data_IF_009070238641
#
_entry.id   IF_009070238641
#
_cell.length_a   1.000
_cell.length_b   1.000
_cell.length_c   1.000
_cell.angle_alpha   90.00
_cell.angle_beta   90.00
_cell.angle_gamma   90.00
#
_symmetry.space_group_name_H-M   'P 1'
#
loop_
_entity.id
_entity.type
_entity.pdbx_description
1 polymer ?
#
# COMPACT_ATOMS: atom_id res chain seq x y z
N UNK A 1 35.19 5.35 20.52
CA UNK A 1 35.52 5.17 19.19
C UNK A 1 34.48 3.82 18.32
N UNK A 2 33.20 4.19 18.06
CA UNK A 2 32.44 2.88 17.83
C UNK A 2 32.41 3.29 16.20
N UNK A 3 33.42 2.85 15.73
CA UNK A 3 33.49 2.83 13.98
C UNK A 3 32.92 1.37 13.41
N UNK A 4 31.76 1.39 13.24
CA UNK A 4 31.70 0.09 12.22
C UNK A 4 29.85 0.09 11.74
N UNK A 5 29.29 1.40 11.74
CA UNK A 5 28.73 1.61 10.83
C UNK A 5 28.69 1.90 9.80
N UNK A 6 29.36 1.72 8.60
CA UNK A 6 30.13 1.81 7.54
C UNK A 6 30.13 0.91 6.71
N UNK A 7 29.59 -0.44 6.52
CA UNK A 7 29.34 -1.30 5.53
C UNK A 7 28.08 -0.81 4.69
N UNK A 8 28.78 0.07 3.86
CA UNK A 8 28.20 -0.34 2.40
C UNK A 8 26.83 -1.00 2.07
N UNK A 9 25.92 0.16 2.64
CA UNK A 9 24.34 -0.09 2.22
C UNK A 9 23.79 0.38 0.69
N UNK A 10 24.48 -0.50 -0.38
CA UNK A 10 24.68 -0.33 -1.97
C UNK A 10 22.72 -0.30 -1.84
N UNK A 11 21.86 -1.03 -1.30
CA UNK A 11 20.42 -1.03 -1.17
C UNK A 11 19.73 0.53 -0.90
N UNK A 12 20.21 1.67 -0.70
CA UNK A 12 19.78 2.99 -0.09
C UNK A 12 19.64 3.75 -1.49
N UNK A 13 20.50 3.16 -3.04
CA UNK A 13 20.38 3.57 -4.47
C UNK A 13 18.90 2.73 -4.64
N UNK A 14 18.67 1.32 -4.25
CA UNK A 14 17.59 1.03 -4.94
C UNK A 14 16.72 0.91 -4.05
N UNK A 15 16.19 1.73 -2.98
CA UNK A 15 15.09 1.68 -2.22
C UNK A 15 13.49 2.42 -2.61
N UNK A 16 14.25 3.23 -3.49
CA UNK A 16 13.32 3.91 -4.26
C UNK A 16 12.41 3.22 -5.57
N UNK A 17 13.30 2.25 -5.86
CA UNK A 17 13.33 1.24 -6.93
C UNK A 17 12.26 0.05 -6.68
N UNK A 18 13.02 -0.17 -5.03
CA UNK A 18 12.00 -1.36 -4.46
C UNK A 18 10.76 -1.03 -4.41
N UNK A 19 10.14 0.37 -3.59
CA UNK A 19 9.18 1.39 -3.91
C UNK A 19 8.50 1.13 -4.63
N UNK A 20 8.50 1.70 -6.35
CA UNK A 20 8.18 1.67 -6.95
C UNK A 20 7.85 0.45 -7.59
N UNK A 21 8.26 -0.23 -7.82
CA UNK A 21 8.12 -1.86 -8.29
C UNK A 21 7.21 -2.38 -7.60
N UNK A 22 7.01 -2.13 -5.86
CA UNK A 22 5.83 -2.58 -4.95
C UNK A 22 4.95 -1.81 -5.59
N UNK A 23 4.46 -0.70 -5.28
CA UNK A 23 2.91 0.28 -6.05
C UNK A 23 2.53 -0.54 -7.21
N UNK A 24 3.78 -0.19 -8.66
CA UNK A 24 3.14 -1.44 -9.68
C UNK A 24 2.42 -2.71 -9.35
N UNK A 25 3.42 -3.57 -8.73
CA UNK A 25 2.77 -4.88 -8.50
C UNK A 25 1.25 -4.93 -7.77
N UNK A 26 1.24 -3.78 -6.94
CA UNK A 26 -0.02 -3.63 -6.25
C UNK A 26 -0.90 -3.02 -7.29
N UNK A 27 -1.05 -1.92 -7.43
CA UNK A 27 -1.52 -1.35 -8.62
C UNK A 27 -2.65 -2.03 -10.01
N UNK A 28 -1.17 -2.84 -10.59
CA UNK A 28 -1.73 -4.14 -11.21
C UNK A 28 -2.43 -5.41 -10.90
N UNK A 29 -2.31 -5.65 -9.64
CA UNK A 29 -2.85 -6.57 -8.60
C UNK A 29 -4.39 -6.09 -8.78
N UNK A 30 -4.71 -5.03 -8.04
CA UNK A 30 -5.90 -4.35 -7.95
C UNK A 30 -6.63 -4.24 -9.54
N UNK A 31 -6.20 -3.77 -10.45
CA UNK A 31 -7.27 -4.06 -11.84
C UNK A 31 -6.81 -5.22 -12.19
N UNK A 32 -6.32 -6.03 -11.87
CA UNK A 32 -6.34 -7.62 -11.97
C UNK A 32 -7.77 -8.32 -11.64
N UNK A 33 -7.76 -7.74 -10.44
CA UNK A 33 -8.75 -8.60 -9.62
C UNK A 33 -10.11 -7.74 -10.35
N UNK A 34 -10.02 -6.79 -10.82
CA UNK A 34 -11.35 -5.65 -11.08
C UNK A 34 -11.51 -6.42 -12.82
N UNK A 35 -10.97 -6.40 -13.84
CA UNK A 35 -10.98 -6.44 -15.31
C UNK A 35 -10.96 -7.96 -15.78
N UNK A 36 -10.63 -8.95 -14.79
CA UNK A 36 -10.22 -9.86 -15.20
C UNK A 36 -11.02 -11.19 -14.37
N UNK A 37 -11.29 -11.19 -12.72
CA UNK A 37 -12.00 -11.67 -12.32
C UNK A 37 -12.90 -11.29 -11.81
N UNK A 38 -13.54 -9.92 -12.78
CA UNK A 38 -14.81 -9.30 -12.23
C UNK A 38 -15.17 -8.67 -10.74
N UNK A 39 -14.15 -8.86 -9.86
CA UNK A 39 -14.25 -8.61 -8.62
C UNK A 39 -14.77 -6.76 -8.33
N UNK A 40 -15.73 -6.28 -7.88
CA UNK A 40 -16.63 -5.52 -7.64
C UNK A 40 -16.12 -4.97 -6.58
N UNK A 41 -15.19 -3.84 -6.60
CA UNK A 41 -14.39 -3.01 -5.73
C UNK A 41 -16.35 -2.59 -4.82
N UNK A 42 -15.58 -2.58 -3.28
CA UNK A 42 -16.21 -2.05 -2.36
C UNK A 42 -16.00 -0.54 -1.89
N UNK A 43 -17.10 0.15 -1.29
CA UNK A 43 -16.58 2.07 -0.94
C UNK A 43 -14.58 1.58 -0.24
N UNK A 44 -14.57 1.40 0.65
CA UNK A 44 -13.48 0.80 1.23
C UNK A 44 -12.10 0.46 0.38
N UNK A 45 -12.52 -0.14 -0.52
CA UNK A 45 -11.39 -0.77 -1.40
C UNK A 45 -11.10 0.47 -2.48
N UNK A 46 -12.58 0.85 -2.64
CA UNK A 46 -12.43 2.30 -3.79
C UNK A 46 -11.12 3.34 -3.01
N UNK A 47 -11.18 3.62 -1.59
CA UNK A 47 -10.41 4.51 -0.62
C UNK A 47 -9.38 4.24 -0.98
N UNK A 48 -9.16 2.46 -0.35
CA UNK A 48 -7.59 2.01 -1.04
C UNK A 48 -6.66 2.58 -2.54
N UNK A 49 -7.88 2.49 -3.58
CA UNK A 49 -7.41 2.57 -4.53
C UNK A 49 -6.49 4.00 -4.92
N UNK A 50 -7.73 5.13 -4.60
CA UNK A 50 -7.27 6.65 -4.58
C UNK A 50 -6.06 7.10 -3.94
N UNK A 51 -5.82 5.91 -3.24
CA UNK A 51 -3.90 6.24 -2.39
C UNK A 51 -3.25 5.74 -3.00
N UNK A 52 -3.81 4.26 -3.37
CA UNK A 52 -2.39 3.99 -3.87
C UNK A 52 -2.27 4.43 -5.45
N UNK A 53 -3.19 4.77 -6.17
CA UNK A 53 -2.69 4.76 -7.70
C UNK A 53 -1.92 5.58 -8.11
N UNK A 54 -2.33 7.20 -7.45
CA UNK A 54 -1.28 8.43 -7.53
C UNK A 54 0.45 7.75 -6.66
N UNK A 55 0.40 6.75 -5.69
CA UNK A 55 1.68 6.48 -5.22
C UNK A 55 2.68 5.88 -6.15
N UNK A 56 1.87 4.97 -7.44
CA UNK A 56 2.74 4.29 -7.96
C UNK A 56 3.52 5.43 -9.27
N UNK A 57 2.37 6.32 -9.52
CA UNK A 57 2.89 7.48 -10.51
C UNK A 57 4.05 8.62 -9.93
N UNK A 58 4.06 9.08 -8.51
CA UNK A 58 4.91 9.70 -7.66
C UNK A 58 6.23 9.34 -7.54
N UNK A 59 6.25 7.80 -7.17
CA UNK A 59 7.41 6.87 -7.03
C UNK A 59 8.19 6.39 -8.35
N UNK A 60 7.19 6.25 -9.27
CA UNK A 60 7.82 6.65 -10.71
C UNK A 60 8.64 7.85 -11.09
N UNK A 61 8.31 8.65 -10.82
CA UNK A 61 8.56 10.28 -11.59
C UNK A 61 9.65 10.75 -10.18
N UNK A 62 9.55 10.14 -9.10
CA UNK A 62 10.89 10.14 -8.29
C UNK A 62 11.97 9.12 -8.84
N UNK A 63 11.54 8.30 -8.66
CA UNK A 63 12.87 6.91 -9.16
C UNK A 63 13.65 7.56 -10.59
N UNK A 64 12.88 8.55 -11.27
CA UNK A 64 13.24 8.62 -12.59
C UNK A 64 14.33 9.76 -12.11
N UNK A 65 13.66 10.74 -11.11
CA UNK A 65 14.39 11.96 -11.09
C UNK A 65 15.16 11.71 -9.94
N UNK A 66 15.41 10.55 -9.39
CA UNK A 66 16.45 10.29 -8.42
C UNK A 66 15.67 10.96 -6.92
N UNK A 67 14.45 11.55 -6.79
CA UNK A 67 14.59 12.39 -5.82
C UNK A 67 14.24 11.88 -4.33
N UNK A 68 14.85 11.73 -3.28
CA UNK A 68 14.60 11.15 -2.23
C UNK A 68 13.67 12.47 -1.35
N UNK A 69 13.80 13.40 -1.55
CA UNK A 69 13.01 14.41 -1.05
C UNK A 69 11.40 14.19 -0.98
N UNK A 70 11.01 13.54 -1.92
CA UNK A 70 9.67 12.77 -1.83
C UNK A 70 8.41 12.44 -0.91
N UNK A 71 9.62 11.96 0.43
CA UNK A 71 8.94 10.93 1.03
C UNK A 71 8.21 12.09 2.29
N UNK A 72 8.34 13.02 2.10
CA UNK A 72 7.28 14.09 2.84
C UNK A 72 5.70 13.71 2.22
N UNK A 73 5.58 13.47 1.08
CA UNK A 73 4.58 12.97 0.60
C UNK A 73 3.58 11.89 0.91
N UNK A 74 4.83 10.61 0.35
CA UNK A 74 4.79 9.65 0.04
C UNK A 74 4.00 8.89 1.32
N UNK A 75 4.84 9.29 2.60
CA UNK A 75 4.58 8.64 4.09
C UNK A 75 2.95 8.72 4.25
N UNK A 76 2.89 10.20 4.62
CA UNK A 76 1.04 10.68 4.96
C UNK A 76 0.34 9.70 4.11
N UNK A 77 0.48 9.76 2.98
CA UNK A 77 -0.48 8.85 1.45
C UNK A 77 -0.45 7.24 2.29
N UNK A 78 0.88 6.93 2.22
CA UNK A 78 0.65 5.20 2.67
C UNK A 78 0.48 4.86 3.89
N UNK A 79 0.41 5.70 4.87
CA UNK A 79 -0.07 5.73 6.91
C UNK A 79 -1.41 5.73 6.21
N UNK A 80 -2.37 6.79 5.62
CA UNK A 80 -3.13 6.87 5.67
C UNK A 80 -3.85 5.50 4.64
N UNK A 81 -3.91 5.35 4.00
CA UNK A 81 -4.10 4.18 2.94
C UNK A 81 -4.19 2.78 3.48
N UNK A 82 -2.74 2.76 4.53
CA UNK A 82 -2.12 1.54 5.65
C UNK A 82 -3.09 1.13 6.02
N UNK A 83 -3.62 2.46 7.26
CA UNK A 83 -4.79 2.52 8.13
C UNK A 83 -6.16 1.75 8.28
N UNK A 84 -6.45 2.69 6.38
CA UNK A 84 -7.64 2.20 5.66
C UNK A 84 -7.77 0.23 5.89
N UNK A 85 -6.73 0.35 4.90
CA UNK A 85 -6.31 -1.30 4.83
C UNK A 85 -6.94 -2.31 5.81
N UNK A 86 -5.99 -1.59 7.06
CA UNK A 86 -6.25 -2.40 8.46
C UNK A 86 -7.54 -2.24 9.25
N UNK A 87 -8.51 -1.11 8.99
CA UNK A 87 -10.00 -1.11 9.34
C UNK A 87 -10.55 -1.93 8.29
N UNK A 88 -10.13 -2.26 6.61
CA UNK A 88 -11.18 -3.14 6.27
C UNK A 88 -10.61 -4.57 6.17
N UNK A 89 -9.61 -4.69 6.87
CA UNK A 89 -9.47 -6.57 7.31
C UNK A 89 -10.12 -6.74 8.66
N UNK A 90 -10.13 -5.52 9.52
CA UNK A 90 -10.58 -5.84 11.15
C UNK A 90 -12.28 -6.43 10.53
N UNK A 91 -12.51 -5.53 9.35
CA UNK A 91 -14.24 -5.78 9.40
C UNK A 91 -14.36 -7.16 8.82
N UNK A 92 -13.60 -7.80 7.90
CA UNK A 92 -13.96 -8.95 7.15
C UNK A 92 -13.68 -9.99 8.09
N UNK A 93 -12.70 -9.69 9.32
CA UNK A 93 -12.42 -11.17 10.19
C UNK A 93 -13.09 -10.91 11.27
N UNK A 94 -13.75 -9.82 12.11
CA UNK A 94 -14.63 -9.96 13.22
C UNK A 94 -15.74 -9.61 13.01
N UNK A 95 -16.71 -10.56 13.50
CA UNK A 95 -17.63 -10.91 13.17
C UNK A 95 -18.67 -10.05 13.87
N UNK A 96 -18.11 -8.93 14.40
CA UNK A 96 -18.77 -8.15 15.61
C UNK A 96 -19.49 -6.40 14.71
N UNK A 97 -18.02 -6.13 13.44
CA UNK A 97 -17.81 -5.00 13.21
C UNK A 97 -18.76 -4.99 11.78
N UNK A 98 -19.22 -6.04 11.10
CA UNK A 98 -20.18 -6.00 9.81
C UNK A 98 -21.54 -5.26 10.24
N UNK A 99 -21.87 -5.06 11.13
CA UNK A 99 -23.21 -4.45 11.34
C UNK A 99 -22.70 -2.61 11.13
N UNK A 100 -21.36 -2.34 11.18
CA UNK A 100 -21.50 -0.95 10.96
C UNK A 100 -21.13 -1.08 9.19
N UNK A 101 -21.96 -0.47 8.83
CA UNK A 101 -22.70 -0.22 6.90
C UNK A 101 -22.25 1.07 6.90
N UNK A 102 -20.81 2.00 6.81
CA UNK A 102 -21.30 3.31 6.10
C UNK A 102 -21.86 3.01 4.64
N UNK A 103 -23.23 3.35 4.76
CA UNK A 103 -23.94 3.66 3.95
C UNK A 103 -23.79 2.58 2.12
N UNK A 104 -24.67 2.16 2.45
CA UNK A 104 -24.95 1.10 1.00
C UNK A 104 -24.90 1.75 -0.68
N UNK A 105 -24.06 1.81 -1.09
CA UNK A 105 -24.46 2.16 -2.40
C UNK A 105 -23.02 0.79 -3.20
N UNK A 106 -23.72 -0.25 -3.49
CA UNK A 106 -23.30 -1.51 -3.69
C UNK A 106 -22.97 -2.60 -3.39
N UNK A 107 -22.39 -3.06 -3.18
CA UNK A 107 -21.88 -4.72 -2.23
C UNK A 107 -21.13 -4.57 -1.39
N UNK A 108 -21.50 -5.31 -0.32
CA UNK A 108 -21.07 -4.76 0.84
C UNK A 108 -19.21 -5.45 1.42
N UNK A 109 -18.93 -4.44 2.06
CA UNK A 109 -17.58 -4.78 2.20
C UNK A 109 -17.20 -5.80 3.01
N UNK A 110 -17.97 -6.22 3.68
CA UNK A 110 -17.48 -7.85 4.35
C UNK A 110 -17.53 -8.79 3.68
N UNK A 111 -17.72 -8.75 2.05
CA UNK A 111 -17.96 -9.70 1.57
C UNK A 111 -15.90 -10.26 1.05
N UNK A 112 -15.53 -11.58 1.35
CA UNK A 112 -14.44 -11.72 0.94
C UNK A 112 -14.35 -12.69 -0.54
N UNK A 113 -14.07 -12.28 -1.18
CA UNK A 113 -14.41 -12.22 -2.49
C UNK A 113 -12.98 -13.51 -2.78
N UNK A 114 -11.68 -13.40 -1.98
CA UNK A 114 -10.53 -14.65 -1.91
C UNK A 114 -10.20 -14.68 -0.34
N UNK A 115 -10.53 -16.27 -0.38
CA UNK A 115 -9.67 -16.22 1.02
C UNK A 115 -9.09 -17.64 0.59
N UNK A 116 -7.77 -17.40 0.15
CA UNK A 116 -7.10 -18.81 -0.21
C UNK A 116 -6.47 -19.34 1.05
N UNK A 117 -5.99 -18.72 2.15
CA UNK A 117 -5.25 -19.38 3.43
C UNK A 117 -6.39 -19.30 4.79
N UNK A 118 -7.67 -18.86 4.35
CA UNK A 118 -8.07 -18.31 5.86
C UNK A 118 -8.30 -16.79 6.48
N UNK A 119 -6.83 -16.45 5.54
CA UNK A 119 -6.23 -15.18 6.62
C UNK A 119 -5.94 -14.10 5.28
N UNK A 120 -5.60 -15.25 3.77
CA UNK A 120 -4.91 -13.91 3.09
C UNK A 120 -6.45 -13.35 1.90
N UNK A 121 -6.77 -11.77 2.48
CA UNK A 121 -7.94 -11.31 1.61
C UNK A 121 -7.20 -10.14 0.67
N UNK A 122 -8.24 -9.44 -0.19
CA UNK A 122 -7.45 -8.16 -0.91
C UNK A 122 -7.05 -7.61 -0.03
N UNK A 123 -7.72 -7.23 1.35
CA UNK A 123 -6.91 -5.53 2.20
C UNK A 123 -5.97 -5.99 2.89
N UNK A 124 -5.78 -7.19 3.01
CA UNK A 124 -4.43 -7.93 3.67
C UNK A 124 -3.45 -7.60 2.80
N UNK A 125 -3.23 -7.83 1.41
CA UNK A 125 -1.99 -7.21 0.57
C UNK A 125 -2.07 -6.25 0.33
N UNK A 126 -3.12 -5.08 0.14
CA UNK A 126 -2.97 -4.08 0.26
C UNK A 126 -2.42 -3.24 1.36
N UNK A 127 -2.39 -3.70 2.68
CA UNK A 127 -1.60 -3.60 3.98
C UNK A 127 -0.30 -3.73 3.59
N UNK A 128 -0.03 -4.81 3.23
CA UNK A 128 1.86 -5.47 3.14
C UNK A 128 2.48 -4.45 1.84
N UNK A 129 1.46 -4.16 0.99
CA UNK A 129 2.47 -3.33 -0.35
C UNK A 129 2.16 -1.77 0.92
N UNK A 130 1.24 -1.08 1.24
CA UNK A 130 1.52 0.05 2.09
C UNK A 130 2.95 0.22 3.42
N UNK A 131 2.46 -1.09 3.82
CA UNK A 131 3.72 -1.22 4.57
C UNK A 131 4.92 -1.15 3.68
N UNK A 132 5.29 -2.34 2.99
CA UNK A 132 6.44 -2.34 2.20
C UNK A 132 7.01 -0.78 2.17
N UNK A 133 6.05 0.00 0.98
CA UNK A 133 6.22 1.48 0.91
C UNK A 133 6.44 1.98 1.59
N UNK A 134 5.81 1.93 3.01
CA UNK A 134 6.51 3.29 3.57
C UNK A 134 7.86 2.77 4.80
N UNK A 135 8.05 1.38 5.01
CA UNK A 135 10.00 1.01 5.04
C UNK A 135 10.72 1.26 4.16
N UNK A 136 10.36 1.45 2.58
CA UNK A 136 11.44 1.67 1.89
C UNK A 136 11.73 3.14 1.65
N UNK A 137 10.23 3.94 2.61
CA UNK A 137 10.30 5.53 1.93
C UNK A 137 11.25 5.94 3.55
N UNK A 138 10.65 4.91 4.81
CA UNK A 138 11.51 5.45 6.45
C UNK A 138 13.23 5.38 5.80
N UNK A 139 13.65 3.78 5.19
CA UNK A 139 14.98 3.76 4.89
C UNK A 139 15.83 4.25 3.43
N UNK A 140 15.07 4.99 3.18
CA UNK A 140 15.18 6.33 1.95
C UNK A 140 15.67 7.51 3.09
N UNK A 141 17.09 7.24 3.25
CA UNK A 141 18.05 8.74 3.73
C UNK A 141 18.14 9.87 2.73
N UNK A 142 17.17 10.54 3.10
CA UNK A 142 16.68 12.27 2.25
C UNK A 142 18.11 12.87 2.83
N UNK A 143 19.04 13.40 2.11
CA UNK A 143 20.27 14.29 2.08
C UNK A 143 19.22 15.88 2.49
N UNK A 144 18.67 16.17 3.67
CA UNK A 144 17.98 17.44 4.01
C UNK A 144 19.66 18.39 3.83
N UNK A 145 19.46 19.00 2.84
CA UNK A 145 20.41 20.36 2.76
C UNK A 145 20.28 21.17 3.59
#
# INVERSE_FOLDING_TARGET
MMNTVQKNFTWRNYTLYMAWIVSMIATLGSLFFSEILGFIPCELCWFQRIMMYPLCIILGIATFYNEKNIKKYVLPISIIGGSISLYHYAIQKIPGFSEINPCVQGVPCNVDYINWLGFITIPFLALIAFCMITLFMLLTRSKTK
#
